data_IF_041477402728
#
_entry.id   IF_041477402728
#
_cell.length_a   1.000
_cell.length_b   1.000
_cell.length_c   1.000
_cell.angle_alpha   90.00
_cell.angle_beta   90.00
_cell.angle_gamma   90.00
#
_symmetry.space_group_name_H-M   'P 1'
#
loop_
_entity.id
_entity.type
_entity.pdbx_description
1 polymer ?
2 non-polymer ?
3 non-polymer ?
4 water ?
#
# COMPACT_ATOMS: atom_id res chain seq x y z
N UNK A 15 17.85 12.92 26.11
CA UNK A 15 16.74 12.22 25.46
C UNK A 15 16.69 10.74 25.80
N UNK A 16 15.52 10.10 25.65
CA UNK A 16 15.46 8.64 25.79
C UNK A 16 16.11 8.01 24.55
N UNK A 17 16.80 6.89 24.75
CA UNK A 17 17.55 6.29 23.65
C UNK A 17 17.08 4.86 23.44
N UNK A 18 17.09 4.43 22.18
CA UNK A 18 16.63 3.09 21.81
C UNK A 18 17.63 2.50 20.82
N UNK A 19 18.16 1.32 21.15
CA UNK A 19 19.15 0.60 20.34
C UNK A 19 20.25 1.54 19.84
N UNK A 20 20.84 2.28 20.78
CA UNK A 20 21.95 3.15 20.49
C UNK A 20 21.60 4.45 19.81
N UNK A 21 20.33 4.65 19.43
CA UNK A 21 19.90 5.83 18.69
C UNK A 21 18.98 6.70 19.52
N UNK A 22 19.13 8.03 19.33
CA UNK A 22 18.21 8.99 19.94
C UNK A 22 16.79 8.73 19.46
N UNK A 23 15.85 8.77 20.38
CA UNK A 23 14.43 8.64 20.06
C UNK A 23 13.73 9.72 20.90
N UNK A 24 13.76 10.95 20.40
CA UNK A 24 13.60 12.15 21.21
C UNK A 24 12.16 12.65 21.17
N UNK A 25 11.32 12.04 22.00
CA UNK A 25 9.89 12.26 21.91
C UNK A 25 9.28 12.70 23.23
N UNK A 26 10.06 12.80 24.28
CA UNK A 26 9.52 13.18 25.56
C UNK A 26 9.32 14.68 25.64
N UNK A 27 8.69 15.11 26.74
CA UNK A 27 8.27 14.24 27.85
C UNK A 27 6.88 13.63 27.67
N UNK A 28 6.15 14.03 26.62
CA UNK A 28 4.78 13.51 26.49
C UNK A 28 4.80 12.00 26.31
N UNK A 29 5.77 11.47 25.58
CA UNK A 29 5.80 10.05 25.24
C UNK A 29 7.01 9.44 25.92
N UNK A 30 6.75 8.39 26.72
CA UNK A 30 7.75 7.78 27.58
C UNK A 30 7.60 6.26 27.51
N UNK A 31 8.56 5.55 28.12
CA UNK A 31 8.53 4.09 28.27
C UNK A 31 8.51 3.41 26.89
N UNK A 32 9.61 3.59 26.16
CA UNK A 32 9.70 3.23 24.75
C UNK A 32 10.10 1.77 24.57
N UNK A 33 9.50 1.11 23.57
CA UNK A 33 9.90 -0.24 23.18
C UNK A 33 9.99 -0.36 21.68
N UNK A 34 11.01 -1.05 21.18
CA UNK A 34 11.09 -1.28 19.75
C UNK A 34 9.95 -2.20 19.31
N UNK A 35 9.33 -1.87 18.16
CA UNK A 35 8.20 -2.63 17.59
C UNK A 35 8.25 -2.85 16.08
N UNK A 36 9.11 -2.15 15.34
CA UNK A 36 9.12 -2.35 13.89
C UNK A 36 10.03 -1.37 13.17
N UNK A 37 9.92 -1.36 11.84
CA UNK A 37 10.79 -0.56 11.00
C UNK A 37 9.99 0.20 9.95
N UNK A 38 10.18 1.52 9.89
CA UNK A 38 9.70 2.33 8.79
C UNK A 38 10.79 2.55 7.75
N UNK A 39 10.49 3.41 6.78
CA UNK A 39 11.43 3.55 5.65
C UNK A 39 12.71 4.24 6.08
N UNK A 40 12.62 5.20 6.99
CA UNK A 40 13.78 6.04 7.30
C UNK A 40 14.06 6.04 8.79
N UNK A 41 13.69 4.97 9.48
CA UNK A 41 13.88 4.93 10.91
C UNK A 41 13.05 3.84 11.56
N UNK A 42 13.25 3.70 12.86
CA UNK A 42 12.58 2.64 13.60
C UNK A 42 11.21 3.11 14.04
N UNK A 43 10.38 2.13 14.36
CA UNK A 43 9.09 2.37 15.00
C UNK A 43 9.20 1.86 16.43
N UNK A 44 8.69 2.64 17.38
CA UNK A 44 8.62 2.22 18.77
C UNK A 44 7.18 2.35 19.24
N UNK A 45 6.85 1.59 20.27
CA UNK A 45 5.68 1.94 21.03
C UNK A 45 6.10 2.82 22.19
N UNK A 46 5.13 3.56 22.73
CA UNK A 46 5.41 4.53 23.77
C UNK A 46 4.13 4.78 24.54
N UNK A 47 4.29 5.28 25.77
CA UNK A 47 3.13 5.70 26.52
C UNK A 47 2.90 7.19 26.33
N UNK A 48 1.68 7.53 25.90
CA UNK A 48 1.20 8.90 25.73
C UNK A 48 0.66 9.39 27.08
N UNK A 49 1.42 10.24 27.76
CA UNK A 49 1.03 10.68 29.09
C UNK A 49 -0.19 11.59 29.06
N UNK A 50 -0.50 12.19 27.91
CA UNK A 50 -1.72 12.98 27.81
C UNK A 50 -2.97 12.11 27.62
N UNK A 51 -2.99 11.31 26.58
CA UNK A 51 -4.18 10.52 26.28
C UNK A 51 -4.23 9.23 27.09
N UNK A 52 -3.16 8.92 27.82
CA UNK A 52 -3.14 7.80 28.78
C UNK A 52 -3.32 6.46 28.07
N UNK A 53 -2.62 6.29 26.94
CA UNK A 53 -2.70 5.08 26.14
C UNK A 53 -1.34 4.90 25.49
N UNK A 54 -1.01 3.66 25.12
CA UNK A 54 0.20 3.49 24.35
C UNK A 54 -0.09 3.75 22.88
N UNK A 55 0.94 4.24 22.16
CA UNK A 55 0.85 4.65 20.76
C UNK A 55 2.07 4.10 20.03
N UNK A 56 2.03 4.19 18.70
CA UNK A 56 3.20 3.87 17.87
C UNK A 56 3.86 5.17 17.44
N UNK A 57 5.19 5.17 17.34
CA UNK A 57 5.94 6.34 16.90
C UNK A 57 6.98 5.91 15.89
N UNK A 58 6.97 6.54 14.71
CA UNK A 58 7.90 6.26 13.63
C UNK A 58 8.91 7.40 13.59
N UNK A 59 10.20 7.08 13.67
CA UNK A 59 11.25 8.10 13.54
C UNK A 59 11.65 8.17 12.08
N UNK A 60 11.77 9.39 11.56
CA UNK A 60 12.11 9.64 10.17
C UNK A 60 13.31 10.56 10.15
N UNK A 61 14.38 10.17 9.44
CA UNK A 61 15.57 11.01 9.28
C UNK A 61 15.81 11.19 7.79
N UNK A 62 15.06 12.08 7.15
CA UNK A 62 15.07 12.14 5.68
C UNK A 62 15.97 13.19 5.10
N UNK A 63 16.53 14.12 5.89
CA UNK A 63 16.92 15.40 5.31
C UNK A 63 18.21 15.38 4.54
N UNK A 64 18.95 14.27 4.55
CA UNK A 64 20.17 14.18 3.73
C UNK A 64 19.85 13.96 2.26
N UNK A 65 18.76 13.25 1.98
CA UNK A 65 18.45 12.78 0.63
C UNK A 65 17.13 13.34 0.12
N UNK A 66 17.19 13.83 -1.11
CA UNK A 66 16.06 14.53 -1.73
C UNK A 66 14.85 13.61 -1.86
N UNK A 67 15.08 12.36 -2.31
CA UNK A 67 13.96 11.43 -2.51
C UNK A 67 13.32 11.11 -1.17
N UNK A 68 14.14 10.97 -0.13
CA UNK A 68 13.60 10.72 1.22
C UNK A 68 12.68 11.84 1.66
N UNK A 69 13.13 13.09 1.47
CA UNK A 69 12.29 14.23 1.83
C UNK A 69 11.02 14.27 1.01
N UNK A 70 11.11 13.88 -0.27
CA UNK A 70 9.91 13.81 -1.10
C UNK A 70 8.89 12.84 -0.51
N UNK A 71 9.33 11.62 -0.23
CA UNK A 71 8.46 10.58 0.30
C UNK A 71 7.84 11.01 1.62
N UNK A 72 8.64 11.64 2.49
CA UNK A 72 8.16 12.08 3.78
C UNK A 72 7.09 13.15 3.64
N UNK A 73 7.38 14.15 2.82
CA UNK A 73 6.45 15.24 2.62
C UNK A 73 5.16 14.75 1.99
N UNK A 74 5.24 13.90 0.96
CA UNK A 74 4.00 13.47 0.33
C UNK A 74 3.13 12.65 1.30
N UNK A 75 3.73 11.83 2.16
CA UNK A 75 2.91 11.08 3.12
C UNK A 75 2.23 12.01 4.10
N UNK A 76 2.98 12.95 4.65
CA UNK A 76 2.41 13.87 5.63
C UNK A 76 1.29 14.67 4.99
N UNK A 77 1.49 15.17 3.77
CA UNK A 77 0.47 15.97 3.12
C UNK A 77 -0.81 15.15 2.92
N UNK A 78 -0.66 13.90 2.46
CA UNK A 78 -1.84 13.08 2.22
C UNK A 78 -2.56 12.77 3.51
N UNK A 79 -1.82 12.34 4.56
CA UNK A 79 -2.46 11.85 5.76
C UNK A 79 -3.07 12.96 6.59
N UNK A 80 -2.53 14.17 6.48
CA UNK A 80 -3.15 15.27 7.18
C UNK A 80 -4.49 15.64 6.53
N UNK A 81 -4.73 15.27 5.27
CA UNK A 81 -6.05 15.51 4.72
C UNK A 81 -6.98 14.32 4.80
N UNK A 82 -6.47 13.11 4.81
CA UNK A 82 -7.34 11.92 4.86
C UNK A 82 -7.87 11.67 6.25
N UNK A 83 -9.12 11.22 6.33
CA UNK A 83 -9.70 10.74 7.58
C UNK A 83 -10.57 9.55 7.26
N UNK A 84 -10.13 8.35 7.65
CA UNK A 84 -10.91 7.16 7.34
C UNK A 84 -10.60 6.06 8.35
N UNK A 85 -11.62 5.28 8.73
CA UNK A 85 -11.43 4.21 9.72
C UNK A 85 -10.39 3.18 9.30
N UNK A 86 -10.21 2.94 7.99
CA UNK A 86 -9.28 1.90 7.55
C UNK A 86 -7.98 2.49 7.01
N UNK A 87 -7.65 3.70 7.43
CA UNK A 87 -6.39 4.33 7.09
C UNK A 87 -5.78 4.82 8.40
N UNK A 88 -4.53 4.45 8.67
CA UNK A 88 -4.01 4.87 9.96
C UNK A 88 -3.55 6.31 9.86
N UNK A 89 -4.10 7.15 10.70
CA UNK A 89 -3.87 8.58 10.60
C UNK A 89 -2.65 9.02 11.38
N UNK A 90 -2.36 10.31 11.29
CA UNK A 90 -1.30 10.96 12.06
C UNK A 90 -1.94 11.64 13.26
N UNK A 91 -1.59 11.18 14.47
CA UNK A 91 -2.11 11.77 15.70
C UNK A 91 -1.30 12.95 16.19
N UNK A 92 -0.01 12.96 15.90
CA UNK A 92 0.89 13.98 16.42
C UNK A 92 2.15 13.89 15.58
N UNK A 93 2.87 15.00 15.46
CA UNK A 93 4.18 15.00 14.82
C UNK A 93 5.11 15.75 15.72
N UNK A 94 6.25 15.16 16.03
CA UNK A 94 7.25 15.73 16.94
C UNK A 94 8.47 16.13 16.14
N UNK A 95 8.93 17.36 16.34
CA UNK A 95 10.22 17.80 15.82
C UNK A 95 10.68 19.04 16.58
N UNK A 96 11.93 19.42 16.33
CA UNK A 96 12.52 20.58 16.99
C UNK A 96 11.77 21.88 16.62
N UNK A 97 11.91 22.94 17.43
CA UNK A 97 11.13 24.16 17.15
C UNK A 97 11.62 24.99 16.00
N UNK A 98 12.81 24.74 15.47
CA UNK A 98 13.40 25.54 14.41
C UNK A 98 13.96 24.62 13.35
N UNK A 99 14.01 25.11 12.11
CA UNK A 99 14.57 24.31 11.02
C UNK A 99 16.02 23.96 11.30
N UNK A 100 16.77 24.92 11.87
CA UNK A 100 18.18 24.69 12.17
C UNK A 100 18.36 23.52 13.10
N UNK A 101 17.48 23.39 14.08
CA UNK A 101 17.60 22.35 15.08
C UNK A 101 16.90 21.06 14.67
N UNK A 102 16.16 21.06 13.58
CA UNK A 102 15.37 19.89 13.21
C UNK A 102 16.21 18.93 12.37
N UNK A 103 16.51 17.77 12.95
CA UNK A 103 17.29 16.71 12.29
C UNK A 103 16.47 15.47 12.01
N UNK A 104 15.42 15.23 12.77
CA UNK A 104 14.53 14.09 12.61
C UNK A 104 13.10 14.55 12.78
N UNK A 105 12.15 13.75 12.33
CA UNK A 105 10.74 14.00 12.55
C UNK A 105 10.15 12.71 13.07
N UNK A 106 9.24 12.78 14.05
CA UNK A 106 8.59 11.60 14.58
C UNK A 106 7.11 11.69 14.32
N UNK A 107 6.53 10.62 13.78
CA UNK A 107 5.10 10.51 13.49
C UNK A 107 4.47 9.62 14.51
N UNK A 108 3.44 10.12 15.21
CA UNK A 108 2.74 9.34 16.25
C UNK A 108 1.44 8.84 15.65
N UNK A 109 1.15 7.54 15.80
CA UNK A 109 -0.01 6.90 15.19
C UNK A 109 -0.58 5.90 16.19
N UNK A 110 -1.80 5.42 15.89
CA UNK A 110 -2.43 4.42 16.74
C UNK A 110 -1.53 3.20 16.90
N UNK A 111 -1.51 2.62 18.10
CA UNK A 111 -0.73 1.41 18.32
C UNK A 111 -1.62 0.22 17.94
N UNK A 112 -1.25 -0.48 16.88
CA UNK A 112 -1.92 -1.66 16.41
C UNK A 112 -1.29 -2.90 17.04
N UNK A 113 -1.93 -4.05 16.89
CA UNK A 113 -1.40 -5.25 17.51
C UNK A 113 -0.40 -5.99 16.62
N UNK A 114 -0.66 -6.04 15.31
CA UNK A 114 0.19 -6.81 14.43
C UNK A 114 0.00 -6.26 13.01
N UNK A 115 0.53 -6.94 12.02
CA UNK A 115 0.28 -6.61 10.62
C UNK A 115 0.08 -7.91 9.88
N UNK A 116 -0.40 -7.83 8.64
CA UNK A 116 -0.82 -9.04 7.97
C UNK A 116 0.41 -9.84 7.50
N UNK A 117 1.55 -9.18 7.26
CA UNK A 117 2.79 -9.92 6.98
C UNK A 117 3.13 -10.84 8.14
N UNK A 118 3.13 -10.30 9.36
CA UNK A 118 3.42 -11.12 10.55
C UNK A 118 2.38 -12.22 10.71
N UNK A 119 1.10 -11.87 10.56
CA UNK A 119 0.06 -12.87 10.76
C UNK A 119 0.19 -14.02 9.78
N UNK A 120 0.46 -13.70 8.51
CA UNK A 120 0.49 -14.76 7.52
C UNK A 120 1.67 -15.69 7.71
N UNK A 121 2.73 -15.23 8.41
CA UNK A 121 3.89 -16.10 8.65
C UNK A 121 3.53 -17.28 9.54
N UNK A 122 2.54 -17.15 10.41
CA UNK A 122 2.28 -18.23 11.37
C UNK A 122 0.81 -18.54 11.61
N UNK A 123 -0.13 -17.83 11.02
CA UNK A 123 -1.54 -18.06 11.35
C UNK A 123 -2.32 -18.39 10.08
N UNK A 124 -3.07 -19.50 10.13
CA UNK A 124 -4.10 -19.79 9.13
C UNK A 124 -5.28 -18.86 9.33
N UNK A 125 -5.77 -18.25 8.26
CA UNK A 125 -6.93 -17.37 8.33
C UNK A 125 -8.18 -18.18 8.02
N UNK A 126 -9.22 -17.99 8.84
CA UNK A 126 -10.52 -18.57 8.50
C UNK A 126 -11.08 -17.79 7.32
N UNK A 127 -12.04 -18.40 6.61
CA UNK A 127 -12.66 -17.68 5.51
C UNK A 127 -13.32 -16.41 6.00
N UNK A 128 -13.90 -16.44 7.22
CA UNK A 128 -14.51 -15.23 7.76
C UNK A 128 -13.48 -14.13 7.96
N UNK A 129 -12.27 -14.50 8.41
CA UNK A 129 -11.24 -13.46 8.55
C UNK A 129 -10.82 -12.92 7.19
N UNK A 130 -10.64 -13.82 6.22
CA UNK A 130 -10.24 -13.38 4.88
C UNK A 130 -11.24 -12.38 4.32
N UNK A 131 -12.53 -12.72 4.43
CA UNK A 131 -13.59 -11.86 3.94
C UNK A 131 -13.56 -10.49 4.63
N UNK A 132 -13.48 -10.47 5.96
CA UNK A 132 -13.48 -9.20 6.68
C UNK A 132 -12.22 -8.38 6.38
N UNK A 133 -11.05 -9.03 6.33
CA UNK A 133 -9.83 -8.29 5.96
C UNK A 133 -9.99 -7.68 4.57
N UNK A 134 -10.43 -8.48 3.60
CA UNK A 134 -10.54 -7.98 2.22
C UNK A 134 -11.54 -6.84 2.15
N UNK A 135 -12.67 -6.98 2.88
CA UNK A 135 -13.65 -5.90 2.90
C UNK A 135 -13.00 -4.60 3.36
N UNK A 136 -12.25 -4.67 4.47
CA UNK A 136 -11.68 -3.46 5.03
C UNK A 136 -10.61 -2.86 4.12
N UNK A 137 -9.78 -3.70 3.49
CA UNK A 137 -8.80 -3.19 2.53
C UNK A 137 -9.51 -2.39 1.45
N UNK A 138 -10.58 -2.97 0.86
CA UNK A 138 -11.26 -2.32 -0.26
C UNK A 138 -12.05 -1.09 0.20
N UNK A 139 -12.56 -1.11 1.43
CA UNK A 139 -13.26 0.05 1.97
C UNK A 139 -12.29 1.23 2.10
N UNK A 140 -11.10 0.98 2.65
CA UNK A 140 -10.09 2.03 2.73
C UNK A 140 -9.64 2.46 1.34
N UNK A 141 -9.46 1.49 0.45
CA UNK A 141 -9.01 1.81 -0.90
C UNK A 141 -10.06 2.61 -1.66
N UNK A 142 -11.35 2.37 -1.41
CA UNK A 142 -12.39 3.19 -2.06
C UNK A 142 -12.19 4.66 -1.70
N UNK A 143 -11.87 4.93 -0.45
CA UNK A 143 -11.65 6.31 0.00
C UNK A 143 -10.42 6.89 -0.68
N UNK A 144 -9.34 6.13 -0.69
CA UNK A 144 -8.10 6.61 -1.30
C UNK A 144 -8.33 6.96 -2.77
N UNK A 145 -8.92 6.04 -3.49
CA UNK A 145 -9.15 6.24 -4.93
C UNK A 145 -10.15 7.36 -5.18
N UNK A 146 -11.11 7.55 -4.27
CA UNK A 146 -12.07 8.65 -4.45
C UNK A 146 -11.39 10.02 -4.28
N UNK A 147 -10.22 10.06 -3.66
CA UNK A 147 -9.43 11.28 -3.56
C UNK A 147 -8.51 11.44 -4.75
N UNK A 148 -8.62 10.56 -5.74
CA UNK A 148 -7.74 10.58 -6.92
C UNK A 148 -6.30 10.24 -6.56
N UNK A 149 -6.10 9.47 -5.50
CA UNK A 149 -4.78 9.08 -5.03
C UNK A 149 -4.62 7.59 -5.24
N UNK A 150 -3.40 7.17 -5.55
CA UNK A 150 -2.99 5.78 -5.68
C UNK A 150 -2.05 5.48 -4.53
N UNK A 151 -2.24 4.36 -3.84
CA UNK A 151 -1.32 4.03 -2.76
C UNK A 151 0.03 3.56 -3.30
N UNK A 152 -0.01 2.64 -4.25
CA UNK A 152 1.12 2.14 -5.04
C UNK A 152 2.08 1.25 -4.27
N UNK A 153 1.79 0.87 -3.03
CA UNK A 153 2.65 -0.11 -2.37
C UNK A 153 1.85 -0.94 -1.41
N UNK A 154 0.67 -1.36 -1.82
CA UNK A 154 -0.16 -2.22 -0.97
C UNK A 154 0.49 -3.60 -0.88
N UNK A 155 0.65 -4.09 0.34
CA UNK A 155 1.24 -5.39 0.59
C UNK A 155 0.98 -5.74 2.06
N UNK A 156 1.14 -7.00 2.45
CA UNK A 156 0.71 -7.38 3.82
C UNK A 156 1.37 -6.55 4.92
N UNK A 157 2.65 -6.18 4.79
CA UNK A 157 3.30 -5.46 5.90
C UNK A 157 2.77 -4.03 6.03
N UNK A 158 2.00 -3.54 5.05
CA UNK A 158 1.37 -2.23 5.14
C UNK A 158 -0.08 -2.30 5.60
N UNK A 159 -0.50 -3.46 6.08
CA UNK A 159 -1.88 -3.63 6.56
C UNK A 159 -1.78 -3.99 8.03
N UNK A 160 -2.14 -3.04 8.87
CA UNK A 160 -2.04 -3.21 10.31
C UNK A 160 -3.37 -3.67 10.87
N UNK A 161 -3.31 -4.52 11.90
CA UNK A 161 -4.50 -5.07 12.55
C UNK A 161 -4.47 -4.80 14.04
N UNK A 162 -5.63 -4.44 14.61
CA UNK A 162 -5.69 -4.35 16.06
C UNK A 162 -6.16 -5.67 16.65
N UNK A 163 -6.40 -5.67 17.96
CA UNK A 163 -6.65 -6.93 18.63
C UNK A 163 -7.98 -7.56 18.24
N UNK A 164 -8.90 -6.80 17.66
CA UNK A 164 -10.19 -7.32 17.22
C UNK A 164 -10.27 -7.36 15.70
N UNK A 165 -9.10 -7.37 15.07
CA UNK A 165 -8.95 -7.57 13.64
C UNK A 165 -9.50 -6.41 12.80
N UNK A 166 -9.60 -5.23 13.40
CA UNK A 166 -9.87 -4.05 12.57
C UNK A 166 -8.58 -3.69 11.83
N UNK A 167 -8.70 -3.29 10.57
CA UNK A 167 -7.56 -3.18 9.67
C UNK A 167 -7.35 -1.72 9.26
N UNK A 168 -6.09 -1.30 9.23
CA UNK A 168 -5.75 0.04 8.74
C UNK A 168 -4.58 -0.02 7.77
N UNK A 169 -4.68 0.76 6.70
CA UNK A 169 -3.65 0.83 5.66
C UNK A 169 -2.58 1.82 6.08
N UNK A 170 -1.32 1.39 6.01
CA UNK A 170 -0.17 2.18 6.39
C UNK A 170 0.68 2.51 5.16
N UNK A 171 1.44 3.59 5.31
CA UNK A 171 2.56 4.06 4.49
C UNK A 171 2.11 4.64 3.15
N UNK A 172 1.98 5.97 3.11
CA UNK A 172 1.65 6.66 1.88
C UNK A 172 2.87 7.32 1.25
N UNK A 173 4.05 6.83 1.58
CA UNK A 173 5.23 7.48 1.05
C UNK A 173 5.46 7.24 -0.42
N UNK A 174 4.77 6.27 -1.00
CA UNK A 174 4.95 5.95 -2.40
C UNK A 174 3.72 6.41 -3.19
N UNK A 175 2.73 7.03 -2.51
CA UNK A 175 1.47 7.40 -3.15
C UNK A 175 1.66 8.53 -4.16
N UNK A 176 0.77 8.57 -5.13
CA UNK A 176 0.76 9.60 -6.17
C UNK A 176 -0.67 9.95 -6.52
N UNK A 177 -0.85 11.15 -7.10
CA UNK A 177 -2.14 11.48 -7.69
C UNK A 177 -2.28 10.73 -9.01
N UNK A 178 -3.45 10.15 -9.24
CA UNK A 178 -3.67 9.37 -10.44
C UNK A 178 -3.50 10.24 -11.68
N UNK A 179 -2.93 9.66 -12.73
CA UNK A 179 -2.62 10.40 -13.96
C UNK A 179 -2.72 9.45 -15.14
N UNK A 180 -3.93 8.99 -15.45
CA UNK A 180 -4.06 7.92 -16.45
C UNK A 180 -3.67 8.34 -17.85
N UNK A 181 -3.77 9.63 -18.18
CA UNK A 181 -3.39 10.07 -19.51
C UNK A 181 -1.89 10.05 -19.74
N UNK A 182 -1.10 9.96 -18.67
CA UNK A 182 0.36 9.92 -18.80
C UNK A 182 0.93 8.61 -18.29
N UNK A 183 0.16 7.52 -18.40
CA UNK A 183 0.58 6.24 -17.83
C UNK A 183 1.51 5.43 -18.71
N UNK A 184 1.57 5.72 -20.02
CA UNK A 184 2.25 4.82 -20.95
C UNK A 184 3.75 5.05 -20.88
N UNK A 185 4.49 3.97 -20.96
CA UNK A 185 5.94 4.01 -21.00
C UNK A 185 6.41 2.81 -21.80
N UNK A 186 7.72 2.71 -21.93
CA UNK A 186 8.32 1.64 -22.69
C UNK A 186 8.49 0.38 -21.86
N UNK A 187 8.97 -0.65 -22.54
CA UNK A 187 9.15 -1.99 -22.00
C UNK A 187 10.35 -2.01 -21.06
N UNK A 188 10.18 -2.69 -19.91
CA UNK A 188 11.25 -2.86 -18.92
C UNK A 188 11.63 -1.52 -18.29
N UNK A 189 10.64 -0.66 -18.09
CA UNK A 189 10.87 0.60 -17.39
C UNK A 189 10.94 0.37 -15.89
N UNK A 190 11.99 0.95 -15.30
CA UNK A 190 12.28 0.80 -13.89
C UNK A 190 11.09 1.21 -13.04
N UNK A 191 10.92 0.54 -11.89
CA UNK A 191 9.78 0.79 -11.02
C UNK A 191 10.20 0.63 -9.57
N UNK A 192 9.55 1.36 -8.66
CA UNK A 192 10.01 1.42 -7.27
C UNK A 192 9.24 0.49 -6.32
N UNK A 193 7.93 0.34 -6.47
CA UNK A 193 7.10 -0.39 -5.51
C UNK A 193 7.45 -1.88 -5.46
N UNK A 194 6.99 -2.57 -4.39
CA UNK A 194 7.43 -3.95 -4.05
C UNK A 194 7.13 -5.01 -5.12
N UNK A 195 8.16 -5.79 -5.48
CA UNK A 195 8.11 -6.55 -6.71
C UNK A 195 6.96 -7.57 -6.73
N UNK A 196 6.74 -8.30 -5.64
CA UNK A 196 5.76 -9.40 -5.68
C UNK A 196 4.33 -8.92 -5.88
N UNK A 197 4.06 -7.63 -5.65
CA UNK A 197 2.70 -7.09 -5.73
C UNK A 197 2.53 -6.17 -6.95
N UNK A 198 3.51 -6.17 -7.88
CA UNK A 198 3.46 -5.38 -9.11
C UNK A 198 2.61 -6.01 -10.17
N UNK A 199 1.73 -5.20 -10.74
CA UNK A 199 0.87 -5.61 -11.84
C UNK A 199 1.72 -5.91 -13.09
N UNK A 200 1.27 -6.84 -13.94
CA UNK A 200 2.09 -7.22 -15.10
C UNK A 200 2.40 -6.04 -16.01
N UNK A 201 1.48 -5.07 -16.11
CA UNK A 201 1.71 -3.96 -17.05
C UNK A 201 2.89 -3.09 -16.62
N UNK A 202 3.27 -3.13 -15.34
CA UNK A 202 4.41 -2.33 -14.89
C UNK A 202 5.67 -2.71 -15.68
N UNK A 203 5.85 -4.00 -15.95
CA UNK A 203 6.97 -4.51 -16.72
C UNK A 203 6.81 -4.34 -18.21
N UNK A 204 5.62 -4.01 -18.67
CA UNK A 204 5.32 -3.96 -20.09
C UNK A 204 5.21 -2.54 -20.61
N UNK A 205 4.34 -1.71 -20.03
CA UNK A 205 4.08 -0.41 -20.66
C UNK A 205 3.45 0.61 -19.71
N UNK A 206 3.54 0.44 -18.38
CA UNK A 206 2.80 1.30 -17.47
C UNK A 206 3.72 1.88 -16.41
N UNK A 207 3.51 3.17 -16.10
CA UNK A 207 4.18 3.88 -15.01
C UNK A 207 3.48 3.69 -13.66
N UNK A 208 2.37 2.96 -13.61
CA UNK A 208 1.70 2.75 -12.32
C UNK A 208 0.93 3.97 -11.90
N UNK A 209 0.39 4.70 -12.86
CA UNK A 209 -0.30 5.96 -12.54
C UNK A 209 -1.80 5.81 -12.65
N UNK A 210 -2.34 4.60 -12.68
CA UNK A 210 -3.79 4.44 -12.68
C UNK A 210 -4.22 3.51 -11.54
N UNK A 211 -5.50 3.64 -11.19
CA UNK A 211 -6.05 2.97 -10.01
C UNK A 211 -5.94 1.46 -10.11
N UNK A 212 -5.93 0.93 -11.34
CA UNK A 212 -5.83 -0.51 -11.52
C UNK A 212 -4.56 -1.12 -10.92
N UNK A 213 -3.51 -0.32 -10.75
CA UNK A 213 -2.28 -0.81 -10.12
C UNK A 213 -2.56 -1.31 -8.69
N UNK A 214 -3.41 -0.59 -7.96
CA UNK A 214 -3.67 -0.97 -6.58
C UNK A 214 -4.54 -2.19 -6.52
N UNK A 215 -5.51 -2.33 -7.47
CA UNK A 215 -6.39 -3.49 -7.42
C UNK A 215 -5.58 -4.76 -7.63
N UNK A 216 -4.58 -4.72 -8.55
CA UNK A 216 -3.73 -5.88 -8.72
C UNK A 216 -3.08 -6.27 -7.40
N UNK A 217 -2.52 -5.29 -6.68
CA UNK A 217 -1.86 -5.59 -5.41
C UNK A 217 -2.86 -6.21 -4.44
N UNK A 218 -4.09 -5.70 -4.37
CA UNK A 218 -5.08 -6.30 -3.47
C UNK A 218 -5.37 -7.75 -3.88
N UNK A 219 -5.45 -8.03 -5.20
CA UNK A 219 -5.63 -9.40 -5.64
C UNK A 219 -4.50 -10.29 -5.16
N UNK A 220 -3.26 -9.78 -5.23
CA UNK A 220 -2.14 -10.57 -4.73
C UNK A 220 -2.27 -10.82 -3.23
N UNK A 221 -2.78 -9.84 -2.48
CA UNK A 221 -2.93 -10.00 -1.03
C UNK A 221 -4.01 -11.00 -0.74
N UNK A 222 -5.12 -10.96 -1.49
CA UNK A 222 -6.16 -11.97 -1.29
C UNK A 222 -5.62 -13.37 -1.52
N UNK A 223 -4.90 -13.57 -2.62
CA UNK A 223 -4.33 -14.91 -2.89
C UNK A 223 -3.44 -15.35 -1.74
N UNK A 224 -2.65 -14.42 -1.21
CA UNK A 224 -1.73 -14.74 -0.14
C UNK A 224 -2.49 -15.07 1.14
N UNK A 225 -3.65 -14.44 1.37
CA UNK A 225 -4.45 -14.78 2.57
C UNK A 225 -5.01 -16.20 2.44
N UNK A 226 -5.26 -16.64 1.20
CA UNK A 226 -5.87 -17.94 0.97
C UNK A 226 -4.89 -19.07 1.23
N UNK A 227 -3.60 -18.82 1.03
CA UNK A 227 -2.62 -19.91 1.13
C UNK A 227 -1.42 -19.64 2.02
N UNK A 228 -1.29 -18.44 2.58
CA UNK A 228 -0.16 -18.02 3.39
C UNK A 228 1.15 -17.97 2.64
N UNK A 229 1.13 -17.98 1.32
CA UNK A 229 2.31 -17.93 0.46
C UNK A 229 2.07 -16.82 -0.56
N UNK A 230 3.05 -15.99 -0.90
CA UNK A 230 2.83 -15.07 -2.01
C UNK A 230 2.55 -15.83 -3.30
N UNK A 231 1.58 -15.34 -4.07
CA UNK A 231 1.19 -16.06 -5.27
C UNK A 231 2.23 -15.90 -6.38
N UNK A 232 2.91 -14.74 -6.47
CA UNK A 232 3.88 -14.44 -7.54
C UNK A 232 5.20 -13.97 -6.95
N UNK A 233 5.98 -14.87 -6.34
CA UNK A 233 7.20 -14.43 -5.64
C UNK A 233 8.40 -14.38 -6.59
N UNK A 234 8.38 -13.41 -7.47
CA UNK A 234 9.46 -13.28 -8.43
C UNK A 234 10.75 -12.90 -7.75
N UNK A 235 11.86 -13.33 -8.37
CA UNK A 235 13.18 -13.10 -7.80
C UNK A 235 13.88 -11.89 -8.39
N UNK A 236 13.38 -11.35 -9.49
CA UNK A 236 13.96 -10.12 -10.04
C UNK A 236 12.92 -9.56 -10.98
N UNK A 237 13.27 -8.44 -11.64
CA UNK A 237 12.29 -7.63 -12.37
C UNK A 237 11.50 -8.46 -13.39
N UNK A 238 12.17 -9.06 -14.40
CA UNK A 238 11.38 -9.72 -15.44
C UNK A 238 10.85 -11.07 -14.96
N UNK A 239 11.53 -11.72 -13.98
CA UNK A 239 10.99 -12.94 -13.37
C UNK A 239 9.60 -12.74 -12.80
N UNK A 240 9.29 -11.54 -12.31
CA UNK A 240 7.96 -11.29 -11.77
C UNK A 240 6.91 -11.57 -12.85
N UNK A 241 7.21 -11.17 -14.08
CA UNK A 241 6.27 -11.41 -15.17
C UNK A 241 6.19 -12.90 -15.50
N UNK A 242 7.32 -13.62 -15.44
CA UNK A 242 7.30 -15.10 -15.58
C UNK A 242 6.27 -15.70 -14.63
N UNK A 243 6.29 -15.29 -13.36
CA UNK A 243 5.38 -15.88 -12.39
C UNK A 243 3.94 -15.57 -12.73
N UNK A 244 3.65 -14.33 -13.08
CA UNK A 244 2.27 -13.95 -13.37
C UNK A 244 1.74 -14.76 -14.55
N UNK A 245 2.51 -14.78 -15.63
CA UNK A 245 2.05 -15.53 -16.81
C UNK A 245 2.00 -17.05 -16.56
N UNK A 246 2.81 -17.57 -15.64
CA UNK A 246 2.74 -18.99 -15.34
C UNK A 246 1.43 -19.42 -14.74
N UNK A 247 0.69 -18.51 -14.16
CA UNK A 247 -0.60 -18.82 -13.56
C UNK A 247 -1.75 -18.33 -14.44
N UNK A 248 -1.68 -17.06 -14.89
CA UNK A 248 -2.75 -16.56 -15.75
C UNK A 248 -2.74 -17.20 -17.13
N UNK A 249 -1.62 -17.73 -17.57
CA UNK A 249 -1.52 -18.20 -18.93
C UNK A 249 -1.26 -17.07 -19.90
N UNK A 250 -1.05 -17.45 -21.15
CA UNK A 250 -0.76 -16.47 -22.21
C UNK A 250 -1.92 -15.48 -22.36
N UNK A 251 -1.61 -14.20 -22.53
CA UNK A 251 -2.67 -13.24 -22.85
C UNK A 251 -3.33 -13.51 -24.20
N UNK A 252 -4.61 -13.16 -24.25
CA UNK A 252 -5.40 -13.32 -25.45
C UNK A 252 -4.90 -12.36 -26.52
N UNK A 253 -5.30 -12.64 -27.75
CA UNK A 253 -4.98 -11.71 -28.85
C UNK A 253 -5.50 -10.31 -28.54
N UNK A 254 -6.74 -10.24 -28.05
CA UNK A 254 -7.31 -8.93 -27.78
C UNK A 254 -6.50 -8.19 -26.73
N UNK A 255 -6.05 -8.90 -25.69
CA UNK A 255 -5.30 -8.23 -24.65
C UNK A 255 -3.93 -7.81 -25.14
N UNK A 256 -3.32 -8.62 -26.03
CA UNK A 256 -2.07 -8.22 -26.69
C UNK A 256 -2.26 -6.99 -27.56
N UNK A 257 -3.37 -6.95 -28.31
CA UNK A 257 -3.58 -5.84 -29.23
C UNK A 257 -3.72 -4.52 -28.48
N UNK A 258 -4.04 -4.58 -27.19
CA UNK A 258 -4.18 -3.40 -26.37
C UNK A 258 -2.80 -2.85 -25.96
N UNK A 259 -1.76 -3.66 -26.14
CA UNK A 259 -0.37 -3.23 -25.87
C UNK A 259 0.24 -2.76 -27.17
N UNK A 260 0.25 -1.45 -27.41
CA UNK A 260 0.71 -1.00 -28.71
C UNK A 260 2.24 -0.99 -28.75
N UNK A 261 2.90 -0.83 -27.61
CA UNK A 261 4.35 -0.80 -27.62
C UNK A 261 4.93 -2.09 -28.21
N UNK A 262 5.74 -1.96 -29.25
CA UNK A 262 6.19 -3.12 -30.00
C UNK A 262 7.14 -3.99 -29.19
N UNK A 263 8.05 -3.37 -28.43
CA UNK A 263 8.99 -4.19 -27.67
C UNK A 263 8.23 -5.05 -26.64
N UNK A 264 7.26 -4.46 -25.95
CA UNK A 264 6.49 -5.25 -24.97
C UNK A 264 5.65 -6.31 -25.65
N UNK A 265 4.91 -5.93 -26.70
CA UNK A 265 4.09 -6.89 -27.40
C UNK A 265 4.91 -8.05 -27.96
N UNK A 266 6.06 -7.74 -28.58
CA UNK A 266 6.86 -8.80 -29.19
C UNK A 266 7.52 -9.68 -28.16
N UNK A 267 7.83 -9.13 -26.99
CA UNK A 267 8.31 -10.03 -25.94
C UNK A 267 7.24 -11.07 -25.61
N UNK A 268 6.01 -10.63 -25.42
CA UNK A 268 4.94 -11.59 -25.10
C UNK A 268 4.74 -12.59 -26.23
N UNK A 269 4.82 -12.11 -27.50
CA UNK A 269 4.60 -13.02 -28.61
C UNK A 269 5.71 -14.05 -28.74
N UNK A 270 6.90 -13.76 -28.17
CA UNK A 270 8.04 -14.66 -28.25
C UNK A 270 7.94 -15.85 -27.30
N UNK A 271 7.02 -15.82 -26.35
CA UNK A 271 6.91 -16.85 -25.34
C UNK A 271 6.11 -18.05 -25.86
N UNK A 272 6.47 -19.26 -25.48
CA UNK A 272 5.59 -20.39 -25.75
C UNK A 272 4.24 -20.18 -25.09
N UNK A 273 3.21 -20.81 -25.66
CA UNK A 273 1.89 -20.81 -25.08
C UNK A 273 1.93 -21.43 -23.68
N UNK A 274 1.24 -20.77 -22.74
CA UNK A 274 1.11 -21.21 -21.35
C UNK A 274 -0.39 -21.28 -21.06
N UNK A 275 -0.89 -22.40 -20.53
CA UNK A 275 -2.29 -22.46 -20.13
C UNK A 275 -2.51 -21.84 -18.75
N UNK A 276 -3.72 -21.32 -18.57
CA UNK A 276 -4.15 -20.84 -17.27
C UNK A 276 -4.19 -21.99 -16.26
N UNK A 277 -3.77 -21.69 -15.05
CA UNK A 277 -3.93 -22.62 -13.92
C UNK A 277 -5.24 -22.25 -13.23
N UNK A 278 -6.21 -23.15 -13.12
CA UNK A 278 -7.48 -22.78 -12.48
C UNK A 278 -7.29 -22.39 -11.03
N UNK A 279 -8.00 -21.33 -10.63
CA UNK A 279 -7.87 -20.86 -9.25
C UNK A 279 -8.24 -21.95 -8.26
N UNK A 280 -9.24 -22.78 -8.58
CA UNK A 280 -9.65 -23.78 -7.58
C UNK A 280 -8.71 -24.97 -7.54
N UNK A 281 -7.77 -25.10 -8.48
CA UNK A 281 -6.66 -26.05 -8.33
C UNK A 281 -5.56 -25.48 -7.43
N UNK A 282 -5.26 -24.19 -7.60
CA UNK A 282 -4.29 -23.47 -6.78
C UNK A 282 -4.78 -23.36 -5.35
N UNK A 283 -6.09 -23.19 -5.16
CA UNK A 283 -6.68 -22.89 -3.85
C UNK A 283 -7.88 -23.80 -3.63
N UNK A 284 -7.65 -25.08 -3.37
CA UNK A 284 -8.77 -26.04 -3.37
C UNK A 284 -9.73 -25.91 -2.18
N UNK A 285 -9.30 -25.27 -1.09
CA UNK A 285 -10.13 -25.01 0.09
C UNK A 285 -10.83 -23.64 0.06
N UNK A 286 -10.55 -22.81 -0.95
CA UNK A 286 -11.07 -21.45 -0.93
C UNK A 286 -12.56 -21.43 -1.27
N UNK A 287 -13.24 -20.42 -0.71
CA UNK A 287 -14.62 -20.11 -1.07
C UNK A 287 -14.70 -19.80 -2.57
N UNK A 288 -15.69 -20.40 -3.26
CA UNK A 288 -15.79 -20.18 -4.71
C UNK A 288 -16.05 -18.71 -5.06
N UNK A 289 -16.78 -17.98 -4.20
CA UNK A 289 -17.01 -16.56 -4.47
C UNK A 289 -15.74 -15.77 -4.30
N UNK A 290 -14.91 -16.15 -3.30
CA UNK A 290 -13.62 -15.49 -3.15
C UNK A 290 -12.76 -15.66 -4.42
N UNK A 291 -12.79 -16.85 -5.02
CA UNK A 291 -11.97 -17.09 -6.20
C UNK A 291 -12.50 -16.35 -7.41
N UNK A 292 -13.82 -16.16 -7.48
CA UNK A 292 -14.35 -15.38 -8.59
C UNK A 292 -13.88 -13.92 -8.49
N UNK A 293 -13.90 -13.36 -7.27
CA UNK A 293 -13.40 -12.00 -7.08
C UNK A 293 -11.90 -11.94 -7.33
N UNK A 294 -11.15 -12.96 -6.87
CA UNK A 294 -9.71 -13.00 -7.12
C UNK A 294 -9.43 -12.94 -8.61
N UNK A 295 -10.20 -13.70 -9.39
CA UNK A 295 -9.98 -13.73 -10.82
C UNK A 295 -10.17 -12.36 -11.44
N UNK A 296 -11.17 -11.63 -10.96
CA UNK A 296 -11.45 -10.30 -11.52
C UNK A 296 -10.40 -9.27 -11.09
N UNK A 297 -9.81 -9.44 -9.91
CA UNK A 297 -8.74 -8.53 -9.49
C UNK A 297 -7.42 -8.83 -10.18
N UNK A 298 -7.13 -10.10 -10.42
CA UNK A 298 -5.92 -10.51 -11.10
C UNK A 298 -6.18 -10.73 -12.59
N UNK A 299 -6.84 -9.75 -13.20
CA UNK A 299 -7.06 -9.76 -14.64
C UNK A 299 -5.86 -9.12 -15.31
N UNK A 300 -5.34 -9.77 -16.36
CA UNK A 300 -4.12 -9.28 -17.03
C UNK A 300 -4.29 -7.87 -17.59
N UNK A 301 -5.35 -7.65 -18.35
CA UNK A 301 -5.63 -6.36 -18.99
C UNK A 301 -6.13 -5.37 -17.94
N UNK A 302 -5.37 -4.29 -17.64
CA UNK A 302 -5.79 -3.37 -16.57
C UNK A 302 -7.10 -2.67 -16.87
N UNK A 303 -7.45 -2.49 -18.15
CA UNK A 303 -8.74 -1.89 -18.49
C UNK A 303 -9.92 -2.81 -18.16
N UNK A 304 -9.70 -4.12 -18.13
CA UNK A 304 -10.75 -5.09 -17.83
C UNK A 304 -10.79 -5.43 -16.34
N UNK A 305 -9.79 -5.00 -15.60
CA UNK A 305 -9.67 -5.36 -14.20
C UNK A 305 -10.77 -4.67 -13.39
N UNK A 306 -11.29 -5.38 -12.38
CA UNK A 306 -12.39 -4.82 -11.58
C UNK A 306 -11.89 -3.56 -10.86
N UNK A 307 -12.81 -2.59 -10.68
CA UNK A 307 -12.55 -1.37 -9.93
C UNK A 307 -13.02 -1.55 -8.48
N UNK A 308 -12.53 -0.67 -7.60
CA UNK A 308 -12.74 -0.88 -6.17
C UNK A 308 -14.23 -0.93 -5.81
N UNK A 309 -15.04 -0.05 -6.38
CA UNK A 309 -16.45 -0.03 -6.00
C UNK A 309 -17.19 -1.27 -6.49
N UNK A 310 -16.78 -1.81 -7.64
CA UNK A 310 -17.30 -3.09 -8.13
C UNK A 310 -16.89 -4.23 -7.23
N UNK A 311 -15.65 -4.18 -6.75
CA UNK A 311 -15.17 -5.25 -5.88
C UNK A 311 -15.98 -5.28 -4.58
N UNK A 312 -16.25 -4.09 -4.02
CA UNK A 312 -17.04 -4.04 -2.78
C UNK A 312 -18.43 -4.66 -2.99
N UNK A 313 -19.02 -4.49 -4.17
CA UNK A 313 -20.34 -5.00 -4.52
C UNK A 313 -20.33 -6.47 -4.95
N UNK A 314 -19.17 -7.13 -4.90
CA UNK A 314 -19.09 -8.52 -5.34
C UNK A 314 -19.77 -9.44 -4.32
N UNK A 315 -20.45 -10.50 -4.76
CA UNK A 315 -21.13 -11.40 -3.81
C UNK A 315 -20.27 -11.92 -2.68
N UNK A 316 -18.96 -12.05 -2.86
CA UNK A 316 -18.15 -12.57 -1.77
C UNK A 316 -18.25 -11.66 -0.53
N UNK A 317 -18.45 -10.35 -0.73
CA UNK A 317 -18.48 -9.36 0.34
C UNK A 317 -19.90 -8.96 0.77
N UNK A 318 -20.92 -9.73 0.38
CA UNK A 318 -22.32 -9.34 0.60
C UNK A 318 -22.66 -9.11 2.08
N UNK A 319 -22.00 -9.84 2.99
CA UNK A 319 -22.25 -9.71 4.43
C UNK A 319 -21.94 -8.30 4.91
N UNK A 320 -21.00 -7.61 4.26
CA UNK A 320 -20.48 -6.35 4.72
C UNK A 320 -20.85 -5.17 3.83
N UNK A 321 -21.14 -5.42 2.55
CA UNK A 321 -21.31 -4.32 1.59
C UNK A 321 -22.42 -3.36 1.98
N UNK A 322 -22.08 -2.10 2.05
CA UNK A 322 -23.06 -1.08 2.39
C UNK A 322 -22.51 0.25 1.90
N UNK A 323 -22.85 0.66 0.68
CA UNK A 323 -22.20 1.86 0.11
C UNK A 323 -22.37 3.12 0.96
N UNK A 324 -23.47 3.24 1.70
CA UNK A 324 -23.67 4.37 2.59
C UNK A 324 -22.72 4.38 3.78
N UNK A 325 -22.08 3.25 4.08
CA UNK A 325 -21.09 3.16 5.15
C UNK A 325 -19.70 2.94 4.60
N UNK A 326 -19.45 3.35 3.35
CA UNK A 326 -18.15 3.20 2.71
C UNK A 326 -17.83 4.60 2.18
N UNK A 327 -17.35 5.48 3.05
CA UNK A 327 -17.27 6.90 2.68
C UNK A 327 -16.17 7.21 1.69
N UNK A 328 -16.35 8.37 1.06
CA UNK A 328 -15.42 8.91 0.09
C UNK A 328 -14.89 10.25 0.59
N UNK A 329 -13.82 10.69 -0.07
CA UNK A 329 -13.10 11.89 0.31
C UNK A 329 -13.93 13.12 -0.10
N UNK A 330 -13.84 14.15 0.70
CA UNK A 330 -14.59 15.36 0.43
C UNK A 330 -14.10 16.10 -0.79
N UNK A 331 -12.88 15.82 -1.26
CA UNK A 331 -12.41 16.50 -2.46
C UNK A 331 -11.25 15.72 -3.03
N UNK A 332 -10.95 15.88 -4.31
CA UNK A 332 -9.77 15.21 -4.84
C UNK A 332 -8.54 15.86 -4.24
N UNK A 333 -7.46 15.11 -4.20
CA UNK A 333 -6.14 15.75 -4.17
C UNK A 333 -5.87 16.22 -5.57
N UNK A 340 9.17 17.49 -7.68
CA UNK A 340 10.55 17.26 -8.09
C UNK A 340 11.29 18.55 -8.44
N UNK A 341 12.60 18.41 -8.66
CA UNK A 341 13.49 19.54 -8.91
C UNK A 341 13.57 20.42 -7.68
N UNK A 342 12.78 20.12 -6.66
CA UNK A 342 12.81 20.86 -5.42
C UNK A 342 14.02 20.38 -4.63
N UNK A 343 15.01 21.23 -4.37
CA UNK A 343 16.13 20.76 -3.57
C UNK A 343 15.66 20.42 -2.18
N UNK A 344 16.33 19.42 -1.58
CA UNK A 344 15.99 19.04 -0.22
C UNK A 344 15.84 20.23 0.73
N UNK A 345 16.48 21.37 0.44
CA UNK A 345 16.41 22.49 1.38
C UNK A 345 15.03 23.13 1.39
N UNK A 346 14.46 23.38 0.20
CA UNK A 346 13.07 23.78 0.16
C UNK A 346 12.19 22.68 0.75
N UNK A 347 12.57 21.41 0.57
CA UNK A 347 11.71 20.33 1.04
C UNK A 347 11.76 20.21 2.56
N UNK A 348 12.95 20.40 3.15
CA UNK A 348 13.00 20.45 4.60
C UNK A 348 12.15 21.59 5.12
N UNK A 349 12.27 22.75 4.49
CA UNK A 349 11.41 23.89 4.80
C UNK A 349 9.94 23.53 4.65
N UNK A 350 9.58 22.80 3.59
CA UNK A 350 8.17 22.44 3.43
C UNK A 350 7.73 21.45 4.50
N UNK A 351 8.59 20.51 4.88
CA UNK A 351 8.26 19.57 5.96
C UNK A 351 8.10 20.30 7.28
N UNK A 352 9.01 21.21 7.58
CA UNK A 352 8.87 22.04 8.78
C UNK A 352 7.52 22.75 8.79
N UNK A 353 7.13 23.32 7.66
CA UNK A 353 5.91 24.10 7.63
C UNK A 353 4.69 23.19 7.71
N UNK A 354 4.75 22.02 7.06
CA UNK A 354 3.63 21.10 7.07
C UNK A 354 3.37 20.54 8.46
N UNK A 355 4.40 20.51 9.32
CA UNK A 355 4.29 19.91 10.63
C UNK A 355 4.06 20.95 11.73
N UNK A 356 3.92 22.22 11.36
CA UNK A 356 3.81 23.28 12.34
C UNK A 356 2.56 23.17 13.20
N UNK A 357 1.49 22.55 12.69
CA UNK A 357 0.22 22.57 13.41
C UNK A 357 0.30 21.79 14.71
N UNK A 358 1.31 20.94 14.88
CA UNK A 358 1.40 20.13 16.08
C UNK A 358 2.30 20.75 17.14
N UNK A 359 2.83 21.93 16.88
CA UNK A 359 3.59 22.65 17.90
C UNK A 359 2.64 23.44 18.79
N UNK A 360 3.04 23.72 20.03
CA UNK A 360 2.37 24.69 20.91
C UNK A 360 2.11 26.03 20.23
X LIG B 1 12.91 -5.47 -7.48
X LIG B 1 14.28 -5.32 -7.98
X LIG B 1 12.20 -4.19 -7.54
X LIG B 1 12.99 -5.92 -6.08
X LIG B 1 12.18 -6.41 -8.32
X LIG C 1 -14.90 -3.30 -15.70
X LIG C 1 -14.03 -2.52 -14.80
X LIG C 1 -16.24 -2.73 -15.73
X LIG C 1 -15.01 -4.68 -15.24
X LIG C 1 -14.39 -3.25 -17.07
X LIG D 1 2.11 -0.59 14.94
X LIG D 1 3.95 -1.09 13.49
X LIG D 1 4.17 -2.26 14.21
X LIG D 1 6.02 -1.55 10.24
X LIG D 1 5.10 -1.64 9.02
X LIG D 1 5.56 -0.86 7.79
X LIG D 1 5.12 -1.76 11.45
X LIG D 1 2.31 -1.77 15.65
X LIG D 1 4.89 -0.82 12.34
X LIG D 1 3.22 2.57 11.36
X LIG D 1 3.93 2.42 10.00
X LIG D 1 3.99 1.25 7.72
X LIG D 1 5.36 0.64 7.95
X LIG D 1 2.58 1.02 13.12
X LIG D 1 3.97 3.54 12.29
X LIG D 1 2.90 -4.10 17.09
X LIG D 1 3.66 -3.73 15.97
X LIG D 1 3.38 -2.57 15.29
X LIG D 1 3.17 1.52 9.02
X LIG D 1 2.89 -0.26 13.85
X LIG D 1 1.08 0.25 15.27
X LIG D 1 5.05 -3.02 8.63
X LIG D 1 6.94 -1.15 7.60
X LIG D 1 6.33 1.36 8.24
X LIG D 1 3.30 1.26 11.92
X LIG D 1 1.72 1.80 13.49
#
# INVERSE_FOLDING_TARGET
HHHHHHMAAAAAAGPEMVRGQVFDVGPRYTNLSYIGEGAYGMVCSAYDNLNKVRVAIKKISPFEHQTYCQRTLREIKILLRFRHENIIGINDIIRAPTIEQMKDVYIVQDLMETDLYKLLKTQHLSNDHICYFLYQILRGLKYIHSANVLHRDLKPSNLLLNTTCDLKICDFGLARVADPDHDHTGFLTEYVATRWYRAPEIMLNSKGYTKSIDIWSVGCILAEMLSNRPIFPGKHYLDQLNHILGILGSPSQEDLNCIINLKARNYLLSLPHKNKVPWNRLFPNADSKALDLLDKMLTFNPHKRIEVEQALAHPYLEQYYDPSDEPIAEAPFKFDMELDDLPKEKLKELIFEETARFQPGYRS
SO4 S O1 O2 O3 O4
SO4 S O1 O2 O3 O4
WNT C3 C5 C6 C9 C10 C11 C8 C2 C7 C16 C15 C13 C12 C18 C17 C O C1 C14 C4 O1 O2 O3 O4 O5 O6
#
